data_IF_748359431661
#
_entry.id   IF_748359431661
#
_cell.length_a   1.000
_cell.length_b   1.000
_cell.length_c   1.000
_cell.angle_alpha   90.00
_cell.angle_beta   90.00
_cell.angle_gamma   90.00
#
_symmetry.space_group_name_H-M   'P 1'
#
loop_
_entity.id
_entity.type
_entity.pdbx_description
1 polymer ?
#
# COMPACT_ATOMS: atom_id res chain seq x y z
N UNK A 1 9.19 16.64 -7.73
CA UNK A 1 9.90 15.72 -8.55
C UNK A 1 11.31 16.25 -7.80
N UNK A 2 11.95 14.87 -8.42
CA UNK A 2 13.61 14.90 -7.61
C UNK A 2 14.10 15.65 -8.23
N UNK A 3 14.86 16.61 -7.52
CA UNK A 3 16.00 17.51 -8.05
C UNK A 3 17.38 17.18 -8.14
N UNK A 4 17.46 16.82 -9.00
CA UNK A 4 19.04 16.63 -9.97
C UNK A 4 20.36 16.69 -8.88
N UNK A 5 20.46 17.89 -8.63
CA UNK A 5 21.80 18.20 -7.98
C UNK A 5 21.65 18.04 -6.77
N UNK A 6 20.13 17.96 -5.82
CA UNK A 6 20.33 17.47 -4.60
C UNK A 6 20.54 15.59 -4.44
N UNK A 7 20.29 15.32 -5.18
CA UNK A 7 20.41 13.86 -5.45
C UNK A 7 22.16 13.60 -5.67
N UNK A 8 22.43 14.14 -6.25
CA UNK A 8 24.04 13.68 -6.71
C UNK A 8 24.82 14.26 -5.15
N UNK A 9 24.45 15.70 -4.87
CA UNK A 9 24.82 15.79 -3.41
C UNK A 9 24.58 14.85 -2.81
N UNK A 10 23.61 14.40 -2.29
CA UNK A 10 23.67 12.90 -1.33
C UNK A 10 24.12 11.68 -1.79
N UNK A 11 24.61 10.92 -2.90
CA UNK A 11 24.98 10.57 -3.57
C UNK A 11 26.42 10.71 -2.62
N UNK A 12 27.32 11.74 -3.00
CA UNK A 12 28.29 12.29 -2.68
C UNK A 12 29.07 12.34 -1.44
N UNK A 13 27.89 11.96 -0.70
CA UNK A 13 28.05 11.83 1.13
C UNK A 13 28.59 10.55 1.31
N UNK A 14 28.39 9.48 0.33
CA UNK A 14 28.69 8.21 0.79
C UNK A 14 29.31 7.20 -0.62
N UNK A 15 29.65 8.15 -1.71
CA UNK A 15 29.98 7.40 -2.77
C UNK A 15 31.34 8.44 -3.37
N UNK A 16 32.59 8.34 -3.15
CA UNK A 16 33.39 9.02 -3.60
C UNK A 16 34.26 8.78 -5.05
N UNK A 17 33.87 7.45 -5.79
CA UNK A 17 33.79 7.65 -6.99
C UNK A 17 33.02 8.32 -7.84
N UNK A 18 34.28 9.09 -8.15
CA UNK A 18 33.14 10.27 -9.53
C UNK A 18 33.10 9.34 -10.86
N UNK A 19 33.15 8.37 -11.03
CA UNK A 19 32.79 7.90 -12.48
C UNK A 19 31.24 6.98 -12.26
N UNK A 20 31.26 6.27 -10.65
CA UNK A 20 29.70 6.26 -10.39
C UNK A 20 28.92 6.96 -10.52
N UNK A 21 29.15 8.45 -9.92
CA UNK A 21 28.35 9.79 -9.48
C UNK A 21 28.49 10.35 -11.23
N UNK A 22 29.02 10.02 -12.38
CA UNK A 22 29.08 10.67 -13.79
C UNK A 22 27.52 9.61 -14.34
N UNK A 23 28.02 8.62 -14.35
CA UNK A 23 27.02 7.37 -14.72
C UNK A 23 25.48 7.92 -14.46
N UNK A 24 25.49 8.07 -13.26
CA UNK A 24 24.14 8.24 -11.96
C UNK A 24 23.72 9.41 -12.52
N UNK A 25 24.82 10.12 -13.28
CA UNK A 25 24.09 12.01 -13.19
C UNK A 25 23.96 11.32 -14.88
N UNK A 26 24.43 10.95 -15.68
CA UNK A 26 24.17 10.46 -17.34
C UNK A 26 22.61 9.70 -17.26
N UNK A 27 22.36 8.87 -16.54
CA UNK A 27 20.75 8.39 -15.95
C UNK A 27 19.71 9.12 -15.72
N UNK A 28 19.78 10.39 -15.15
CA UNK A 28 19.27 11.28 -14.35
C UNK A 28 18.84 12.12 -15.38
N UNK A 29 20.06 12.81 -16.15
CA UNK A 29 19.64 13.44 -17.70
C UNK A 29 19.48 13.06 -18.87
N UNK A 30 19.16 11.42 -18.65
CA UNK A 30 18.75 10.48 -19.90
C UNK A 30 17.33 11.17 -19.87
N UNK A 31 16.90 11.60 -21.07
CA UNK A 31 15.18 12.31 -21.20
C UNK A 31 14.84 11.16 -21.44
N UNK A 32 12.85 11.64 -21.00
CA UNK A 32 12.32 10.02 -21.58
C UNK A 32 11.78 10.86 -23.45
N UNK A 33 11.58 9.53 -23.68
CA UNK A 33 11.58 9.59 -25.08
C UNK A 33 9.38 9.35 -24.87
N UNK A 34 9.19 10.66 -25.05
CA UNK A 34 7.62 10.59 -25.26
C UNK A 34 7.24 11.09 -26.57
N UNK A 35 6.18 9.99 -27.64
CA UNK A 35 5.91 10.20 -28.75
C UNK A 35 7.13 10.36 -29.88
N UNK A 36 7.85 9.03 -29.61
CA UNK A 36 9.17 9.56 -30.79
C UNK A 36 10.24 10.61 -30.99
N UNK A 37 9.85 11.72 -29.89
CA UNK A 37 11.21 12.51 -29.53
C UNK A 37 11.99 12.34 -28.48
N UNK A 38 13.07 12.54 -28.40
CA UNK A 38 13.69 12.79 -27.16
C UNK A 38 13.43 14.17 -25.95
N UNK A 39 12.88 13.90 -25.00
CA UNK A 39 12.38 15.09 -23.94
C UNK A 39 13.78 15.70 -23.11
N UNK A 40 14.58 16.26 -22.88
CA UNK A 40 15.57 16.17 -21.85
C UNK A 40 14.57 16.22 -20.57
N UNK A 41 15.05 15.37 -19.40
CA UNK A 41 14.59 15.51 -18.37
C UNK A 41 15.05 16.46 -17.44
N UNK A 42 14.85 17.23 -17.52
CA UNK A 42 15.54 18.49 -16.50
C UNK A 42 15.09 18.20 -15.06
N UNK A 43 13.79 17.01 -14.76
CA UNK A 43 13.65 17.12 -12.94
C UNK A 43 12.97 16.08 -13.33
N UNK A 44 13.32 14.86 -12.01
CA UNK A 44 12.68 13.85 -11.81
C UNK A 44 13.80 12.44 -12.59
N UNK A 45 13.11 10.99 -12.18
CA UNK A 45 14.44 10.30 -13.01
C UNK A 45 13.50 9.10 -13.85
N UNK A 46 13.59 9.02 -15.21
CA UNK A 46 13.16 8.00 -15.91
C UNK A 46 12.58 7.27 -15.33
N UNK A 47 10.77 7.46 -15.89
CA UNK A 47 9.92 6.23 -15.30
C UNK A 47 10.09 4.79 -16.09
N UNK A 48 10.67 4.34 -15.19
CA UNK A 48 11.23 3.17 -15.97
C UNK A 48 12.39 2.49 -15.84
N UNK A 49 13.18 3.12 -15.50
CA UNK A 49 14.62 2.58 -15.28
C UNK A 49 15.00 2.08 -14.10
N UNK A 50 15.57 1.06 -13.86
CA UNK A 50 15.91 -0.05 -13.03
C UNK A 50 16.33 0.34 -11.24
N UNK A 51 17.02 1.94 -11.41
CA UNK A 51 17.79 2.18 -10.44
C UNK A 51 16.95 3.36 -9.53
N UNK A 52 15.53 3.94 -10.15
CA UNK A 52 14.62 4.98 -10.17
C UNK A 52 14.52 4.55 -8.79
N UNK A 53 13.89 3.61 -8.11
CA UNK A 53 13.32 3.42 -6.87
C UNK A 53 13.94 3.14 -5.69
N UNK A 54 15.18 2.82 -6.07
CA UNK A 54 16.61 3.12 -5.12
C UNK A 54 16.98 4.32 -5.03
N UNK A 55 17.06 5.47 -6.13
CA UNK A 55 17.73 6.32 -5.75
C UNK A 55 16.19 7.21 -5.10
N UNK A 56 14.79 7.20 -5.65
CA UNK A 56 13.71 7.69 -4.64
C UNK A 56 14.14 7.49 -3.04
N UNK A 57 14.24 6.52 -2.83
CA UNK A 57 14.64 5.86 -1.21
C UNK A 57 15.71 6.39 -0.67
N UNK A 58 16.82 6.67 -1.76
CA UNK A 58 17.94 7.44 -0.61
C UNK A 58 17.97 9.18 -0.46
N UNK A 59 17.34 9.77 -1.76
CA UNK A 59 16.94 10.64 -1.80
C UNK A 59 15.34 11.13 -0.47
N UNK A 60 15.09 10.41 -0.23
CA UNK A 60 14.21 10.64 0.92
C UNK A 60 14.66 10.06 2.17
N UNK A 61 15.54 9.36 2.47
CA UNK A 61 16.48 8.99 3.79
C UNK A 61 17.08 10.65 3.99
N UNK A 62 17.61 11.13 3.25
CA UNK A 62 18.26 12.59 3.37
C UNK A 62 17.22 13.76 3.87
N UNK A 63 16.09 13.40 3.09
CA UNK A 63 15.58 14.70 2.70
C UNK A 63 14.13 14.69 4.35
N UNK A 64 14.23 13.10 4.37
CA UNK A 64 12.89 12.91 5.39
C UNK A 64 13.37 12.37 6.16
N UNK A 65 14.03 11.35 6.62
CA UNK A 65 14.10 10.11 7.46
C UNK A 65 15.06 10.64 8.61
N UNK A 66 16.33 11.23 7.97
CA UNK A 66 17.39 11.51 9.08
C UNK A 66 16.45 13.70 9.44
N UNK A 67 15.79 13.98 8.94
CA UNK A 67 15.42 15.29 9.40
C UNK A 67 14.28 14.94 10.76
N UNK A 68 13.36 13.75 10.24
CA UNK A 68 12.09 13.56 11.18
C UNK A 68 12.92 12.77 12.28
N UNK A 69 14.03 12.38 12.19
CA UNK A 69 14.44 11.44 13.83
C UNK A 69 15.21 12.65 14.37
N UNK A 70 16.13 13.37 13.78
CA UNK A 70 16.13 14.85 14.15
C UNK A 70 15.04 15.36 14.74
N UNK A 71 14.13 16.48 14.13
CA UNK A 71 12.80 17.08 14.78
C UNK A 71 12.40 16.04 15.65
N UNK A 72 12.01 14.28 15.71
CA UNK A 72 11.35 13.62 16.99
C UNK A 72 12.53 14.04 18.11
N UNK A 73 13.18 14.57 18.07
CA UNK A 73 14.64 14.57 19.59
C UNK A 73 14.62 16.24 19.98
N UNK A 74 14.29 16.87 19.09
CA UNK A 74 14.67 18.58 19.56
C UNK A 74 13.21 19.06 19.70
N UNK A 75 12.27 18.47 18.82
CA UNK A 75 10.74 19.45 18.67
C UNK A 75 9.73 18.80 19.17
N UNK A 76 9.55 17.35 19.03
CA UNK A 76 8.55 16.58 19.79
C UNK A 76 8.09 16.88 20.95
N UNK A 77 6.99 16.65 21.56
CA UNK A 77 6.77 16.42 22.61
C UNK A 77 5.59 14.99 22.95
N UNK A 78 6.45 14.08 23.40
CA UNK A 78 5.58 12.99 23.70
C UNK A 78 5.70 11.97 22.60
N UNK A 79 5.63 10.97 22.54
CA UNK A 79 5.69 9.66 21.92
C UNK A 79 5.00 10.24 19.81
N UNK A 80 6.14 9.93 19.37
CA UNK A 80 5.88 9.86 17.75
C UNK A 80 6.54 8.37 16.97
N UNK A 81 5.16 7.94 16.04
CA UNK A 81 5.66 6.50 15.53
C UNK A 81 6.45 7.00 14.25
N UNK A 82 6.33 6.87 13.43
CA UNK A 82 7.53 6.99 12.14
C UNK A 82 7.06 5.70 11.10
N UNK A 83 6.30 5.52 9.92
CA UNK A 83 6.36 4.64 9.64
C UNK A 83 6.20 5.33 7.88
N UNK A 84 7.76 4.71 6.98
CA UNK A 84 7.78 4.98 5.67
C UNK A 84 8.16 3.69 5.08
N UNK A 85 7.26 3.78 3.82
CA UNK A 85 7.05 2.90 2.36
C UNK A 85 6.84 3.26 0.87
N UNK A 86 8.83 3.08 0.91
CA UNK A 86 8.82 4.18 -0.38
C UNK A 86 8.19 5.46 -0.18
N UNK A 87 7.14 6.12 -0.91
CA UNK A 87 6.54 7.37 -1.05
C UNK A 87 6.23 7.97 -0.04
N UNK A 88 4.55 6.89 0.24
CA UNK A 88 3.68 6.76 1.42
C UNK A 88 4.50 6.59 2.93
N UNK A 89 3.88 7.49 3.87
CA UNK A 89 4.35 7.53 5.11
C UNK A 89 3.43 7.75 5.82
N UNK A 90 3.35 7.51 6.95
CA UNK A 90 2.64 7.67 8.05
C UNK A 90 3.39 8.25 9.46
N UNK A 91 2.92 9.30 9.82
CA UNK A 91 3.57 9.80 11.05
C UNK A 91 2.35 9.65 12.38
N UNK A 92 2.49 9.06 13.53
CA UNK A 92 1.68 8.98 14.49
C UNK A 92 2.17 9.94 15.60
N UNK A 93 1.48 10.88 16.56
CA UNK A 93 1.74 11.40 17.45
C UNK A 93 0.37 11.74 17.93
N UNK A 94 1.05 11.79 19.79
CA UNK A 94 0.60 12.26 20.72
C UNK A 94 -0.51 12.86 20.94
N UNK A 95 -0.21 14.03 20.39
CA UNK A 95 -0.79 15.45 20.58
C UNK A 95 -1.30 16.11 19.24
N UNK A 96 -2.55 16.54 19.24
CA UNK A 96 -2.78 17.48 17.64
C UNK A 96 -1.61 18.33 17.11
N UNK A 97 -1.08 19.02 18.42
CA UNK A 97 -0.82 20.24 18.46
C UNK A 97 0.90 19.74 17.80
N UNK A 98 1.11 19.18 18.42
CA UNK A 98 2.52 18.41 17.88
C UNK A 98 2.46 18.19 16.46
N UNK A 99 1.42 17.18 16.47
CA UNK A 99 0.87 16.84 14.91
C UNK A 99 0.82 18.20 13.39
N UNK A 100 0.15 19.18 14.46
CA UNK A 100 -0.25 20.10 13.18
C UNK A 100 1.51 20.77 12.70
N UNK A 101 2.36 21.09 14.00
CA UNK A 101 3.65 21.54 13.65
C UNK A 101 4.54 20.89 12.97
N UNK A 102 4.29 19.35 13.50
CA UNK A 102 5.17 18.54 12.07
C UNK A 102 4.78 18.79 10.89
N UNK A 103 3.69 18.55 10.56
CA UNK A 103 3.26 19.53 8.92
C UNK A 103 3.38 20.51 8.85
N UNK A 104 3.14 21.41 9.09
CA UNK A 104 3.87 22.88 8.87
C UNK A 104 5.71 22.78 8.28
N UNK A 105 6.49 21.86 9.45
CA UNK A 105 7.66 21.71 9.59
C UNK A 105 7.82 21.15 8.38
N UNK A 106 7.07 20.01 7.96
CA UNK A 106 7.63 19.40 7.08
C UNK A 106 7.31 19.54 5.82
N UNK A 107 6.28 20.33 5.30
CA UNK A 107 5.74 21.38 4.50
C UNK A 107 7.60 22.64 3.98
N UNK A 108 7.55 22.96 4.79
CA UNK A 108 8.29 23.73 4.82
C UNK A 108 10.44 22.54 4.54
N UNK A 109 10.45 22.30 5.20
CA UNK A 109 11.30 21.08 4.54
C UNK A 109 11.36 20.48 3.01
N UNK A 110 10.08 20.00 3.12
CA UNK A 110 10.18 19.00 1.82
C UNK A 110 9.92 20.55 0.51
N UNK A 111 10.08 21.49 0.53
CA UNK A 111 9.87 23.06 -0.33
C UNK A 111 11.37 23.17 -0.12
N UNK A 112 12.32 22.71 0.65
CA UNK A 112 13.62 23.26 0.37
C UNK A 112 14.56 22.73 -0.77
N UNK A 113 13.52 21.02 -0.44
CA UNK A 113 14.49 20.35 -1.15
C UNK A 113 13.71 19.85 -2.51
N UNK A 114 13.00 20.96 -3.60
CA UNK A 114 12.09 20.57 -4.56
C UNK A 114 11.07 19.88 -4.57
N UNK A 115 10.65 19.15 -2.81
CA UNK A 115 9.55 18.44 -3.19
C UNK A 115 8.27 19.08 -2.74
N UNK A 116 6.83 18.91 -3.49
CA UNK A 116 5.37 19.33 -2.54
C UNK A 116 5.04 17.69 -2.40
N UNK A 117 4.12 18.62 -1.33
CA UNK A 117 3.28 17.82 -0.62
C UNK A 117 2.10 17.53 -1.07
N UNK A 118 1.93 16.66 -1.73
CA UNK A 118 0.36 16.58 -2.24
C UNK A 118 -1.18 17.05 -0.87
N UNK A 119 -1.49 17.75 -1.32
CA UNK A 119 -2.81 18.61 -0.56
C UNK A 119 -3.85 17.62 0.06
N UNK A 120 -3.94 16.49 -1.05
CA UNK A 120 -5.50 15.78 -1.00
C UNK A 120 -5.06 14.60 -0.40
N UNK A 121 -3.65 14.02 -0.44
CA UNK A 121 -3.10 12.69 -0.12
C UNK A 121 -2.97 13.12 1.69
N UNK A 122 -2.22 14.20 1.71
CA UNK A 122 -1.77 14.55 3.27
C UNK A 122 -2.96 14.71 4.22
N UNK A 123 -3.30 14.15 4.80
CA UNK A 123 -4.56 14.84 5.90
C UNK A 123 -4.41 13.97 7.88
N UNK A 124 -4.32 14.91 8.01
CA UNK A 124 -4.08 14.90 9.53
C UNK A 124 -5.68 14.40 10.33
N UNK A 125 -5.39 13.43 10.81
CA UNK A 125 -7.28 12.51 11.27
C UNK A 125 -6.97 12.19 12.73
N UNK A 126 -7.74 12.43 13.56
CA UNK A 126 -7.67 11.56 14.99
C UNK A 126 -8.32 10.43 15.04
N UNK A 127 -7.00 9.47 15.49
CA UNK A 127 -7.00 8.22 15.57
C UNK A 127 -5.67 7.69 16.62
N UNK A 128 -6.37 6.16 17.06
CA UNK A 128 -5.55 5.57 18.22
C UNK A 128 -7.08 5.21 19.49
N UNK A 129 -6.75 4.61 20.08
CA UNK A 129 -7.34 4.34 21.07
C UNK A 129 -8.48 5.35 22.02
N UNK A 130 -8.08 6.00 21.96
CA UNK A 130 -9.14 7.16 22.47
C UNK A 130 -10.09 8.09 21.69
N UNK A 131 -9.80 7.88 20.66
CA UNK A 131 -10.38 8.87 19.18
C UNK A 131 -11.61 8.40 19.30
N UNK A 132 -12.45 6.64 19.44
CA UNK A 132 -14.01 6.74 19.60
C UNK A 132 -14.88 7.81 20.65
N UNK A 133 -13.83 7.67 21.48
CA UNK A 133 -14.76 7.91 23.02
C UNK A 133 -14.44 9.43 23.08
N UNK A 134 -12.80 10.28 22.45
CA UNK A 134 -12.79 11.60 22.62
C UNK A 134 -14.17 12.49 21.52
N UNK A 135 -13.96 11.32 19.91
CA UNK A 135 -15.27 12.26 19.70
C UNK A 135 -17.19 11.62 19.48
N UNK A 136 -17.07 10.73 20.55
CA UNK A 136 -18.27 10.59 21.44
C UNK A 136 -18.51 11.62 22.10
N UNK A 137 -17.55 11.81 22.72
CA UNK A 137 -17.87 12.96 23.97
C UNK A 137 -18.57 14.43 23.41
N UNK A 138 -17.72 14.25 22.07
CA UNK A 138 -17.93 15.48 21.38
C UNK A 138 -19.30 15.58 20.36
N UNK A 139 -20.86 14.66 20.71
CA UNK A 139 -21.20 14.37 19.87
C UNK A 139 -20.62 13.86 18.45
N UNK A 140 -19.57 13.70 17.81
CA UNK A 140 -18.98 12.96 16.74
C UNK A 140 -19.65 12.20 16.57
N UNK A 141 -19.38 11.50 14.86
CA UNK A 141 -19.44 9.99 14.56
C UNK A 141 -18.38 9.28 14.95
N UNK A 142 -18.28 8.04 14.11
CA UNK A 142 -17.22 7.08 14.60
C UNK A 142 -15.62 7.54 13.79
N UNK A 143 -14.37 7.53 14.68
CA UNK A 143 -13.05 7.91 14.17
C UNK A 143 -13.19 7.55 12.27
N UNK A 144 -12.42 8.77 12.19
CA UNK A 144 -11.51 8.09 10.61
C UNK A 144 -11.11 7.68 10.62
N UNK A 145 -10.99 6.73 9.23
CA UNK A 145 -9.91 6.12 8.71
C UNK A 145 -9.00 6.59 7.45
N UNK A 146 -7.88 6.03 7.54
CA UNK A 146 -7.22 6.09 6.42
C UNK A 146 -6.53 4.68 5.69
N UNK A 147 -6.11 5.04 4.60
CA UNK A 147 -5.90 3.96 3.26
C UNK A 147 -4.20 4.02 3.79
N UNK A 148 -3.60 2.81 3.83
CA UNK A 148 -2.17 2.48 3.60
C UNK A 148 -1.58 1.43 3.13
N UNK A 149 -0.48 1.10 2.51
CA UNK A 149 -0.33 -0.40 1.57
C UNK A 149 -1.42 -1.11 1.44
N UNK A 150 -2.82 -0.69 0.67
CA UNK A 150 -3.27 -1.42 0.07
C UNK A 150 -4.70 -1.89 1.38
N UNK A 151 -4.22 -1.49 2.67
CA UNK A 151 -5.21 -1.63 4.14
C UNK A 151 -5.84 -0.19 4.29
N UNK A 152 -7.08 -0.18 4.44
CA UNK A 152 -7.60 0.86 5.38
C UNK A 152 -7.56 0.36 6.48
N UNK A 153 -7.18 1.27 7.20
CA UNK A 153 -7.02 1.15 8.72
C UNK A 153 -7.44 1.58 10.12
N UNK A 154 -8.33 1.25 10.62
CA UNK A 154 -9.85 1.63 11.47
C UNK A 154 -9.62 0.89 13.04
N UNK A 155 -9.69 2.07 13.79
CA UNK A 155 -9.90 1.97 15.01
C UNK A 155 -10.66 0.81 15.49
N UNK A 156 -10.83 -0.31 15.88
CA UNK A 156 -11.34 -1.63 16.26
C UNK A 156 -11.76 -1.56 18.00
N UNK A 157 -12.43 -2.70 18.15
CA UNK A 157 -12.75 -2.78 20.03
C UNK A 157 -12.32 -4.35 19.96
N UNK A 158 -12.06 -5.05 20.48
CA UNK A 158 -11.56 -6.68 21.05
C UNK A 158 -13.02 -7.58 21.70
N UNK A 159 -13.15 -8.28 21.74
CA UNK A 159 -14.65 -8.71 22.90
C UNK A 159 -13.94 -8.25 24.09
N UNK A 160 -13.21 -8.13 24.45
CA UNK A 160 -12.99 -7.89 25.95
C UNK A 160 -12.52 -6.14 25.94
N UNK A 161 -13.22 -5.59 25.01
CA UNK A 161 -13.65 -3.70 24.98
C UNK A 161 -12.03 -3.19 24.74
N UNK A 162 -10.68 -4.32 25.15
CA UNK A 162 -9.56 -3.72 24.31
C UNK A 162 -9.57 -2.87 23.06
N UNK A 163 -8.34 -2.02 22.80
CA UNK A 163 -8.44 -1.22 21.60
C UNK A 163 -7.42 -2.60 20.56
N UNK A 164 -8.26 -2.22 18.95
CA UNK A 164 -7.40 -3.00 18.10
C UNK A 164 -7.74 -2.33 17.55
N UNK A 165 -6.61 -2.27 16.73
CA UNK A 165 -6.19 -1.56 14.98
C UNK A 165 -6.82 -3.13 14.24
N UNK A 166 -7.24 -2.38 13.26
CA UNK A 166 -8.31 -3.53 12.62
C UNK A 166 -7.89 -3.07 11.08
N UNK A 167 -6.94 -3.97 10.04
CA UNK A 167 -6.47 -3.51 8.64
C UNK A 167 -7.35 -4.38 7.47
N UNK A 168 -7.74 -3.90 6.81
CA UNK A 168 -9.25 -4.13 6.00
C UNK A 168 -8.71 -3.90 4.49
N UNK A 169 -8.50 -5.01 3.66
CA UNK A 169 -8.57 -4.55 2.09
C UNK A 169 -9.20 -3.04 1.67
N UNK A 170 -8.53 -2.43 1.14
CA UNK A 170 -9.10 -1.35 0.64
C UNK A 170 -10.37 -1.73 -0.70
N UNK A 171 -11.61 -0.81 -0.38
CA UNK A 171 -12.36 -1.36 -1.25
C UNK A 171 -12.42 -1.07 -2.51
N UNK A 172 -11.56 -0.05 -3.25
CA UNK A 172 -11.02 0.63 -4.26
C UNK A 172 -10.59 -0.43 -5.18
N UNK A 173 -9.25 -0.97 -4.41
CA UNK A 173 -8.15 -1.98 -4.63
C UNK A 173 -9.16 -3.37 -4.83
N UNK A 174 -10.08 -3.88 -4.07
CA UNK A 174 -11.13 -5.03 -4.68
C UNK A 174 -11.60 -4.97 -5.45
N UNK A 175 -12.15 -3.79 -5.40
CA UNK A 175 -12.87 -3.76 -6.78
C UNK A 175 -12.15 -3.85 -8.11
N UNK A 176 -11.11 -3.04 -8.05
CA UNK A 176 -10.27 -3.49 -9.44
C UNK A 176 -10.29 -4.45 -9.20
N UNK A 177 -9.34 -5.43 -8.68
CA UNK A 177 -9.02 -6.50 -8.66
C UNK A 177 -10.26 -7.37 -9.33
N UNK A 178 -11.49 -7.44 -8.80
CA UNK A 178 -12.74 -8.32 -9.45
C UNK A 178 -12.55 -7.50 -10.48
N UNK A 179 -12.50 -6.69 -11.03
CA UNK A 179 -13.00 -6.11 -12.37
C UNK A 179 -12.00 -7.03 -13.44
N UNK A 180 -10.57 -6.76 -12.85
CA UNK A 180 -9.54 -7.38 -13.55
C UNK A 180 -9.83 -8.95 -13.75
N UNK A 181 -10.04 -9.35 -12.57
CA UNK A 181 -10.36 -11.76 -13.24
C UNK A 181 -11.44 -11.19 -13.92
N UNK A 182 -12.87 -10.71 -13.38
CA UNK A 182 -13.91 -10.95 -14.16
C UNK A 182 -13.83 -10.96 -15.99
N UNK A 183 -13.02 -10.02 -16.46
CA UNK A 183 -12.59 -9.73 -17.70
C UNK A 183 -11.68 -11.14 -18.10
N UNK A 184 -10.26 -11.30 -17.31
CA UNK A 184 -9.78 -12.40 -17.41
C UNK A 184 -10.66 -13.98 -17.74
N UNK A 185 -11.71 -14.07 -16.56
CA UNK A 185 -12.52 -15.72 -17.12
C UNK A 185 -13.23 -15.33 -18.11
N UNK A 186 -13.39 -14.27 -18.07
CA UNK A 186 -14.30 -13.71 -20.01
C UNK A 186 -13.45 -14.48 -21.42
N UNK A 187 -12.11 -14.08 -21.03
CA UNK A 187 -11.41 -14.26 -22.03
C UNK A 187 -10.58 -15.28 -22.23
N UNK A 188 -10.27 -16.24 -20.94
CA UNK A 188 -10.03 -17.29 -20.88
C UNK A 188 -10.82 -18.40 -20.85
N UNK A 189 -12.27 -18.11 -20.93
CA UNK A 189 -13.53 -19.20 -20.97
C UNK A 189 -13.49 -20.23 -21.66
N UNK A 190 -13.31 -20.39 -23.13
CA UNK A 190 -12.93 -21.46 -23.69
C UNK A 190 -11.59 -22.82 -23.54
N UNK A 191 -11.14 -22.13 -22.59
CA UNK A 191 -9.78 -22.95 -21.80
C UNK A 191 -10.05 -24.37 -20.87
N UNK A 192 -9.24 -25.46 -20.95
CA UNK A 192 -9.97 -26.08 -20.32
C UNK A 192 -9.67 -25.78 -18.92
N UNK A 193 -11.26 -26.58 -18.42
CA UNK A 193 -11.52 -26.23 -16.63
C UNK A 193 -10.78 -26.46 -15.54
N UNK A 194 -9.84 -27.12 -16.01
CA UNK A 194 -8.65 -27.35 -14.82
C UNK A 194 -7.01 -26.67 -15.29
N UNK A 195 -7.04 -26.25 -16.17
CA UNK A 195 -5.94 -25.00 -15.98
C UNK A 195 -6.44 -23.60 -15.98
N UNK A 196 -7.83 -23.57 -15.98
CA UNK A 196 -8.27 -22.36 -15.72
C UNK A 196 -8.24 -22.19 -14.37
N UNK A 197 -8.57 -23.43 -13.66
CA UNK A 197 -8.85 -23.58 -12.39
C UNK A 197 -7.47 -23.21 -11.60
N UNK A 198 -6.53 -23.83 -11.97
CA UNK A 198 -4.90 -23.66 -11.59
C UNK A 198 -4.59 -22.42 -11.85
N UNK A 199 -4.67 -21.64 -12.67
CA UNK A 199 -4.49 -19.89 -13.30
C UNK A 199 -5.28 -19.54 -12.16
N UNK A 200 -6.62 -19.84 -11.73
CA UNK A 200 -7.50 -19.10 -10.62
C UNK A 200 -6.95 -19.63 -9.38
N UNK A 201 -5.97 -20.85 -9.01
CA UNK A 201 -5.88 -20.50 -7.79
C UNK A 201 -4.61 -19.63 -7.50
N UNK A 202 -3.86 -19.78 -8.31
CA UNK A 202 -2.31 -19.06 -8.15
C UNK A 202 -2.77 -17.58 -8.08
N UNK A 203 -3.70 -17.12 -8.96
CA UNK A 203 -3.90 -15.15 -8.48
C UNK A 203 -5.35 -15.63 -7.28
N UNK A 204 -5.46 -16.09 -6.84
CA UNK A 204 -6.31 -16.33 -5.61
C UNK A 204 -5.76 -16.35 -4.50
N UNK A 205 -4.55 -17.15 -4.38
CA UNK A 205 -3.61 -17.60 -3.25
C UNK A 205 -2.53 -16.23 -3.22
N UNK A 206 -2.29 -15.82 -4.47
CA UNK A 206 -1.45 -14.65 -4.34
C UNK A 206 -2.24 -13.72 -3.65
N UNK A 207 -3.35 -13.41 -3.84
CA UNK A 207 -3.93 -11.82 -3.15
C UNK A 207 -4.26 -12.59 -1.55
N UNK A 208 -4.24 -13.57 -1.40
CA UNK A 208 -4.72 -14.16 -0.22
C UNK A 208 -3.06 -14.00 0.69
N UNK A 209 -1.87 -14.38 0.22
CA UNK A 209 -0.40 -14.10 0.98
C UNK A 209 -0.39 -12.59 1.14
N UNK A 210 -1.42 -11.76 0.46
CA UNK A 210 -0.67 -10.29 0.78
C UNK A 210 -1.72 -9.96 1.71
N UNK A 211 -3.31 -10.15 1.24
CA UNK A 211 -3.96 -9.24 2.29
C UNK A 211 -4.84 -10.22 3.35
N UNK A 212 -4.47 -11.51 3.60
CA UNK A 212 -5.18 -12.43 4.70
C UNK A 212 -4.30 -12.08 6.22
N UNK A 213 -4.31 -11.05 6.51
CA UNK A 213 -4.05 -9.97 7.89
C UNK A 213 -5.28 -10.54 8.96
N UNK A 214 -5.11 -10.28 10.02
CA UNK A 214 -5.87 -10.87 10.97
C UNK A 214 -6.71 -9.64 11.47
N UNK A 215 -8.46 -9.79 11.06
CA UNK A 215 -9.38 -9.10 11.06
C UNK A 215 -9.90 -8.69 9.83
N UNK A 216 -9.14 -9.51 8.76
CA UNK A 216 -9.51 -8.83 6.87
C UNK A 216 -10.63 -10.42 6.45
N UNK A 217 -10.87 -11.04 7.28
CA UNK A 217 -11.16 -12.67 6.67
C UNK A 217 -12.33 -12.93 6.21
N UNK A 218 -13.29 -12.03 6.60
CA UNK A 218 -14.76 -12.05 6.43
C UNK A 218 -14.76 -10.75 4.80
N UNK A 219 -13.80 -10.12 4.96
CA UNK A 219 -13.52 -9.34 3.53
C UNK A 219 -13.51 -10.32 2.44
N UNK A 220 -11.94 -11.03 2.71
CA UNK A 220 -11.64 -12.44 1.61
C UNK A 220 -12.67 -13.13 1.21
N UNK A 221 -13.55 -13.65 2.31
CA UNK A 221 -14.52 -14.46 2.13
C UNK A 221 -15.53 -14.08 1.24
N UNK A 222 -16.28 -12.72 0.99
CA UNK A 222 -16.62 -12.35 0.44
C UNK A 222 -16.00 -12.11 -1.03
N UNK A 223 -14.45 -11.50 -0.85
CA UNK A 223 -13.14 -11.49 -2.27
C UNK A 223 -14.09 -12.99 -2.72
N UNK A 224 -13.83 -14.02 -2.15
CA UNK A 224 -13.69 -15.34 -2.80
C UNK A 224 -15.03 -15.87 -3.21
N UNK A 225 -15.90 -15.45 -2.78
CA UNK A 225 -17.39 -15.80 -3.03
C UNK A 225 -17.50 -15.12 -4.38
N UNK A 226 -17.13 -14.16 -4.53
CA UNK A 226 -17.58 -13.34 -5.86
C UNK A 226 -16.71 -13.70 -6.67
N UNK A 227 -15.35 -14.17 -6.82
CA UNK A 227 -14.80 -14.84 -8.08
C UNK A 227 -15.12 -15.95 -8.00
N UNK A 228 -15.96 -16.99 -7.30
CA UNK A 228 -16.60 -17.95 -7.60
C UNK A 228 -17.82 -17.51 -8.05
N UNK A 229 -18.61 -16.88 -7.88
CA UNK A 229 -19.37 -16.31 -8.96
C UNK A 229 -19.43 -15.79 -10.32
N UNK A 230 -17.98 -15.01 -10.20
CA UNK A 230 -17.36 -14.94 -11.59
C UNK A 230 -17.28 -15.73 -12.59
N UNK A 231 -16.06 -16.69 -12.18
CA UNK A 231 -16.11 -17.99 -12.51
C UNK A 231 -17.16 -18.72 -13.36
N UNK A 232 -18.47 -19.28 -12.47
CA UNK A 232 -19.53 -19.75 -12.54
C UNK A 232 -20.19 -19.22 -13.62
N UNK A 233 -20.26 -17.23 -13.66
CA UNK A 233 -20.50 -16.52 -14.82
C UNK A 233 -19.90 -17.33 -15.84
N UNK A 234 -18.56 -17.16 -16.32
CA UNK A 234 -17.85 -17.70 -17.30
C UNK A 234 -18.07 -18.87 -17.59
N UNK A 235 -18.46 -19.60 -16.98
CA UNK A 235 -18.83 -21.53 -17.98
C UNK A 235 -19.88 -21.04 -17.97
N UNK A 236 -20.89 -20.52 -17.46
CA UNK A 236 -22.17 -20.53 -17.71
C UNK A 236 -22.21 -19.92 -19.24
N UNK A 237 -21.43 -19.00 -19.30
CA UNK A 237 -21.69 -18.30 -21.16
C UNK A 237 -20.45 -19.28 -22.35
N UNK A 238 -19.83 -20.38 -21.95
CA UNK A 238 -19.16 -21.18 -22.35
C UNK A 238 -19.94 -21.86 -23.46
N UNK A 239 -21.16 -22.36 -22.50
CA UNK A 239 -22.24 -23.19 -23.03
C UNK A 239 -23.38 -23.27 -22.96
N UNK A 240 -24.31 -23.57 -24.18
CA UNK A 240 -25.65 -23.02 -24.29
C UNK A 240 -26.28 -24.18 -24.19
N UNK A 241 -26.07 -24.96 -24.06
CA UNK A 241 -26.64 -26.21 -23.41
C UNK A 241 -25.89 -26.81 -21.72
N UNK A 242 -26.69 -26.87 -20.87
CA UNK A 242 -26.90 -27.35 -19.60
C UNK A 242 -26.67 -26.07 -18.14
N UNK A 243 -27.08 -26.31 -17.34
CA UNK A 243 -28.08 -25.69 -16.59
C UNK A 243 -26.23 -26.26 -14.92
N UNK A 244 -25.57 -25.37 -14.90
CA UNK A 244 -24.51 -25.69 -13.55
C UNK A 244 -25.25 -25.79 -12.54
N UNK A 245 -25.59 -26.64 -11.72
CA UNK A 245 -25.97 -26.34 -10.51
C UNK A 245 -24.89 -25.83 -9.55
N UNK A 246 -25.76 -25.54 -8.40
CA UNK A 246 -24.18 -24.71 -7.68
C UNK A 246 -23.54 -26.51 -6.63
N UNK A 247 -24.28 -27.27 -6.91
CA UNK A 247 -23.43 -28.44 -6.21
C UNK A 247 -22.19 -28.56 -6.86
N UNK A 248 -22.81 -28.89 -8.31
CA UNK A 248 -21.50 -29.41 -9.17
C UNK A 248 -20.56 -28.25 -9.06
N UNK A 249 -20.68 -26.62 -9.70
CA UNK A 249 -19.73 -25.72 -9.58
C UNK A 249 -18.95 -25.69 -8.03
N UNK A 250 -19.62 -26.45 -6.78
CA UNK A 250 -19.31 -25.97 -5.43
C UNK A 250 -18.18 -27.49 -5.57
N UNK A 251 -18.28 -28.30 -5.97
CA UNK A 251 -17.01 -29.50 -6.30
C UNK A 251 -15.79 -29.14 -6.65
N UNK A 252 -15.89 -28.14 -7.93
CA UNK A 252 -14.77 -27.55 -8.82
C UNK A 252 -13.94 -26.27 -7.65
N UNK A 253 -15.20 -25.70 -6.97
CA UNK A 253 -14.59 -24.42 -7.02
C UNK A 253 -13.98 -24.98 -5.49
N UNK A 254 -14.17 -25.70 -4.61
CA UNK A 254 -13.37 -26.43 -3.67
C UNK A 254 -12.31 -26.97 -3.72
N UNK A 255 -12.17 -27.76 -5.30
CA UNK A 255 -10.68 -28.10 -5.51
C UNK A 255 -9.75 -26.95 -6.29
N UNK A 256 -10.11 -26.15 -6.42
CA UNK A 256 -9.41 -24.62 -7.25
C UNK A 256 -9.05 -23.98 -6.00
N UNK A 257 -9.91 -23.26 -5.79
CA UNK A 257 -10.38 -21.80 -5.19
C UNK A 257 -9.84 -22.53 -3.38
N UNK A 258 -8.54 -21.76 -3.28
CA UNK A 258 -8.48 -21.96 -1.77
C UNK A 258 -8.89 -21.57 -0.71
N UNK A 259 -9.07 -22.12 0.40
CA UNK A 259 -9.40 -21.30 1.38
C UNK A 259 -9.21 -20.03 2.29
N UNK A 260 -9.96 -18.88 2.40
CA UNK A 260 -9.59 -17.86 2.92
C UNK A 260 -8.78 -18.65 4.59
N UNK A 261 -7.31 -18.32 4.76
CA UNK A 261 -6.84 -18.67 5.72
C UNK A 261 -6.18 -17.38 6.45
N UNK A 262 -5.98 -17.34 7.41
CA UNK A 262 -4.96 -15.85 8.41
C UNK A 262 -3.86 -16.61 7.83
N UNK A 263 -2.92 -15.60 6.90
CA UNK A 263 -1.45 -16.41 6.49
C UNK A 263 -0.05 -15.27 7.41
N UNK A 264 -0.83 -14.18 7.73
CA UNK A 264 0.15 -13.01 8.73
C UNK A 264 -0.41 -13.44 10.71
N UNK A 265 0.87 -13.79 10.88
CA UNK A 265 0.53 -13.46 12.55
C UNK A 265 -0.31 -12.31 13.20
N UNK A 266 -0.50 -12.02 14.16
CA UNK A 266 -0.89 -11.03 14.79
C UNK A 266 0.24 -10.14 15.23
N UNK A 267 0.29 -8.93 14.99
CA UNK A 267 1.37 -7.77 15.07
C UNK A 267 2.31 -7.91 16.47
N UNK A 268 1.59 -8.22 17.62
CA UNK A 268 2.52 -8.72 18.83
C UNK A 268 3.12 -9.76 18.55
N UNK A 269 2.60 -11.32 17.87
CA UNK A 269 3.53 -12.20 17.52
C UNK A 269 4.17 -12.38 16.54
N UNK A 270 4.26 -11.09 15.71
CA UNK A 270 5.22 -10.59 14.45
C UNK A 270 6.32 -10.08 15.30
N UNK A 271 6.38 -9.08 16.01
CA UNK A 271 6.97 -8.17 16.67
C UNK A 271 7.86 -8.64 18.00
N UNK A 272 6.97 -9.57 18.50
CA UNK A 272 8.41 -10.90 19.60
C UNK A 272 9.35 -10.92 18.78
N UNK A 273 10.09 -10.16 18.39
CA UNK A 273 11.63 -10.20 18.62
C UNK A 273 12.11 -9.67 20.02
N UNK A 274 12.11 -10.17 21.01
CA UNK A 274 13.02 -10.10 21.84
C UNK A 274 13.79 -9.45 21.83
N UNK A 275 13.80 -7.99 21.59
CA UNK A 275 15.19 -6.72 21.90
C UNK A 275 15.77 -7.26 23.28
N UNK A 276 17.44 -8.23 23.28
CA UNK A 276 18.03 -7.82 24.04
C UNK A 276 18.43 -6.54 24.88
#
# INVERSE_FOLDING_TARGET
EIDHAWMLRFLEHRVADQRIVRLIRRWLTSGVIENGKRVAAERGTPQGAVISPLLANIYLHYVLDLWVHQWRRTHATGEVIVVRYADDSVFGFESKATAQRFLHDLQARMGQFGLTLHPDKTRLIEFGRFAATKRRKRGQGRPETFDFLGFTHCCGTTRQGGFRLLRLTVKKRMRVTLAALRGALMRRRHEPINVLGQWLHRVVQGYFNYHAVPGNLKRLEGFRREVCRAWRHALLRRSQRHRQSWERFNRLARRHIPNCRQAHPYPGARFDASRP
#
